data_IF_342221853276
#
_entry.id   IF_342221853276
#
_cell.length_a   1.000
_cell.length_b   1.000
_cell.length_c   1.000
_cell.angle_alpha   90.00
_cell.angle_beta   90.00
_cell.angle_gamma   90.00
#
_symmetry.space_group_name_H-M   'P 1'
#
loop_
_entity.id
_entity.type
_entity.pdbx_description
1 polymer ?
#
# COMPACT_ATOMS: atom_id res chain seq x y z
N UNK A 1 -74.94 23.24 7.31
CA UNK A 1 -74.18 22.82 6.42
C UNK A 1 -73.96 23.98 5.47
N UNK A 2 -72.44 24.70 5.77
CA UNK A 2 -72.11 26.13 4.81
C UNK A 2 -71.53 25.09 3.79
N UNK A 3 -71.91 25.84 2.95
CA UNK A 3 -71.29 25.48 0.92
C UNK A 3 -69.99 26.46 0.82
N UNK A 4 -70.18 27.35 1.62
CA UNK A 4 -68.75 28.13 1.10
C UNK A 4 -67.42 27.05 1.26
N UNK A 5 -67.26 26.41 1.94
CA UNK A 5 -65.81 25.36 2.62
C UNK A 5 -66.20 24.16 2.46
N UNK A 6 -65.45 23.49 1.91
CA UNK A 6 -65.53 21.91 1.56
C UNK A 6 -64.36 21.60 2.81
N UNK A 7 -64.35 21.73 3.77
CA UNK A 7 -63.82 20.84 4.72
C UNK A 7 -63.53 19.29 4.38
N UNK A 8 -64.68 18.64 4.25
CA UNK A 8 -63.88 17.26 4.05
C UNK A 8 -62.77 17.03 2.68
N UNK A 9 -63.22 17.53 1.66
CA UNK A 9 -62.25 17.64 0.67
C UNK A 9 -60.70 18.76 1.10
N UNK A 10 -60.69 19.25 1.78
CA UNK A 10 -59.49 19.73 2.19
C UNK A 10 -59.03 18.81 3.17
N UNK A 11 -59.51 18.09 3.50
CA UNK A 11 -58.82 16.80 4.29
C UNK A 11 -58.29 15.69 3.82
N UNK A 12 -59.07 15.43 3.25
CA UNK A 12 -58.86 14.30 1.78
C UNK A 12 -57.52 14.93 1.29
N UNK A 13 -57.64 16.37 0.36
CA UNK A 13 -56.66 16.55 0.24
C UNK A 13 -55.11 16.53 1.01
N UNK A 14 -55.54 16.98 2.01
CA UNK A 14 -53.84 16.95 3.51
C UNK A 14 -53.62 15.71 3.07
N UNK A 15 -54.33 14.57 3.81
CA UNK A 15 -53.97 13.58 3.77
C UNK A 15 -53.48 12.60 2.42
N UNK A 16 -53.97 13.36 1.35
CA UNK A 16 -53.44 12.78 0.11
C UNK A 16 -52.17 13.06 -0.07
N UNK A 17 -51.67 14.61 -0.15
CA UNK A 17 -50.10 15.10 0.11
C UNK A 17 -49.66 14.94 0.97
N UNK A 18 -49.59 14.22 2.01
CA UNK A 18 -48.85 13.48 3.34
C UNK A 18 -48.68 11.98 2.92
N UNK A 19 -49.58 11.32 1.80
CA UNK A 19 -49.62 10.04 1.31
C UNK A 19 -48.52 10.12 0.17
N UNK A 20 -48.48 10.84 -0.42
CA UNK A 20 -47.85 11.34 -1.55
C UNK A 20 -46.31 11.55 -1.49
N UNK A 21 -46.21 12.49 -0.20
CA UNK A 21 -44.96 12.69 0.26
C UNK A 21 -44.11 11.28 0.98
N UNK A 22 -44.81 10.53 1.53
CA UNK A 22 -44.09 9.29 2.20
C UNK A 22 -44.50 8.31 1.02
N UNK A 23 -44.91 8.26 -0.70
CA UNK A 23 -44.40 7.42 -1.37
C UNK A 23 -43.43 7.42 -2.15
N UNK A 24 -43.17 8.76 -2.56
CA UNK A 24 -42.12 9.38 -2.67
C UNK A 24 -40.69 9.55 -1.99
N UNK A 25 -40.79 8.93 -0.47
CA UNK A 25 -39.71 8.67 0.22
C UNK A 25 -39.19 7.31 0.41
N UNK A 26 -40.30 6.44 -0.15
CA UNK A 26 -40.13 4.98 -0.04
C UNK A 26 -39.73 4.77 -1.68
N UNK A 27 -40.12 5.28 -2.81
CA UNK A 27 -39.04 5.20 -4.12
C UNK A 27 -38.00 5.95 -3.84
N UNK A 28 -37.53 6.66 -3.02
CA UNK A 28 -36.04 7.12 -2.87
C UNK A 28 -35.51 5.96 -2.19
N UNK A 29 -35.77 5.77 -1.25
CA UNK A 29 -35.08 4.43 -0.54
C UNK A 29 -35.39 3.22 -1.48
N UNK A 30 -36.47 2.83 -2.06
CA UNK A 30 -36.16 1.50 -2.93
C UNK A 30 -34.87 1.86 -3.93
N UNK A 31 -35.01 3.17 -4.67
CA UNK A 31 -33.76 3.41 -5.64
C UNK A 31 -32.70 3.43 -5.40
N UNK A 32 -32.35 3.82 -4.07
CA UNK A 32 -30.90 3.64 -3.79
C UNK A 32 -30.78 2.81 -3.22
N UNK A 33 -31.36 1.89 -2.75
CA UNK A 33 -31.16 0.51 -2.09
C UNK A 33 -30.83 0.97 0.09
N UNK A 34 -30.60 2.17 -0.09
CA UNK A 34 -30.45 2.57 1.67
C UNK A 34 -31.53 2.91 2.30
N UNK A 35 -31.32 2.56 3.61
CA UNK A 35 -32.76 2.75 4.37
C UNK A 35 -33.01 4.34 5.13
N UNK A 36 -31.34 4.89 5.19
CA UNK A 36 -31.30 5.98 5.15
C UNK A 36 -30.91 7.30 4.24
N UNK A 37 -30.99 7.47 3.73
CA UNK A 37 -31.01 8.24 2.62
C UNK A 37 -30.69 10.15 2.62
N UNK A 38 -31.64 10.68 3.57
CA UNK A 38 -31.67 12.10 4.00
C UNK A 38 -31.25 12.44 5.84
N UNK A 39 -30.28 13.56 6.53
CA UNK A 39 -30.29 14.00 7.72
C UNK A 39 -31.68 13.61 8.65
N UNK A 40 -32.56 14.18 7.91
CA UNK A 40 -34.27 14.38 8.18
C UNK A 40 -34.77 12.95 8.69
N UNK A 41 -34.13 11.69 7.83
CA UNK A 41 -34.73 10.61 8.47
C UNK A 41 -34.40 9.76 9.75
N UNK A 42 -32.57 9.73 9.88
CA UNK A 42 -32.62 9.29 11.13
C UNK A 42 -31.03 10.47 10.98
N UNK A 43 -30.94 11.11 11.58
CA UNK A 43 -29.61 12.00 11.77
C UNK A 43 -28.26 11.37 12.85
N UNK A 44 -28.45 10.30 13.66
CA UNK A 44 -27.17 9.47 14.06
C UNK A 44 -27.26 8.42 13.23
N UNK A 45 -28.42 7.76 12.83
CA UNK A 45 -27.76 6.15 11.96
C UNK A 45 -26.99 6.82 10.82
N UNK A 46 -27.42 8.48 9.90
CA UNK A 46 -26.50 8.85 9.03
C UNK A 46 -25.26 9.49 9.65
N UNK A 47 -25.25 9.67 10.88
CA UNK A 47 -23.69 10.31 11.13
C UNK A 47 -22.52 8.97 11.44
N UNK A 48 -23.45 8.08 12.01
CA UNK A 48 -22.88 6.78 11.71
C UNK A 48 -22.02 6.32 10.57
N UNK A 49 -23.34 5.93 10.17
CA UNK A 49 -22.77 5.31 8.39
C UNK A 49 -22.24 6.28 8.16
N UNK A 50 -21.67 7.15 7.83
CA UNK A 50 -20.60 8.11 7.23
C UNK A 50 -19.30 8.24 8.25
N UNK A 51 -19.44 8.39 9.16
CA UNK A 51 -17.92 7.70 9.80
C UNK A 51 -17.67 6.15 9.47
N UNK A 52 -18.45 5.46 9.55
CA UNK A 52 -18.04 3.64 9.20
C UNK A 52 -17.43 3.82 7.88
N UNK A 53 -18.27 4.86 6.83
CA UNK A 53 -17.46 4.48 5.24
C UNK A 53 -16.53 5.84 5.16
N UNK A 54 -16.65 6.85 6.18
CA UNK A 54 -14.60 6.99 6.52
C UNK A 54 -13.95 6.20 6.62
N UNK A 55 -14.31 4.84 8.11
CA UNK A 55 -13.09 4.12 8.39
C UNK A 55 -12.61 3.18 7.40
N UNK A 56 -14.39 2.62 6.17
CA UNK A 56 -13.81 1.85 5.27
C UNK A 56 -12.56 2.19 4.35
N UNK A 57 -12.76 3.65 3.72
CA UNK A 57 -11.83 4.43 3.28
C UNK A 57 -10.69 4.40 3.60
N UNK A 58 -10.13 4.97 5.08
CA UNK A 58 -9.55 4.66 5.67
C UNK A 58 -8.98 2.66 5.91
N UNK A 59 -9.16 2.31 5.77
CA UNK A 59 -8.42 1.04 6.03
C UNK A 59 -8.07 0.71 4.60
N UNK A 60 -9.09 1.08 3.82
CA UNK A 60 -8.96 0.78 2.18
C UNK A 60 -7.48 1.46 1.53
N UNK A 61 -7.30 2.36 1.88
CA UNK A 61 -5.95 3.07 1.95
C UNK A 61 -4.60 2.67 2.67
N UNK A 62 -4.99 2.20 3.62
CA UNK A 62 -3.94 1.42 4.58
C UNK A 62 -3.71 0.06 4.03
N UNK A 63 -4.78 -0.55 3.80
CA UNK A 63 -4.36 -2.18 3.03
C UNK A 63 -3.21 -1.63 1.46
N UNK A 64 -3.75 -0.72 0.74
CA UNK A 64 -3.25 -0.54 -0.13
C UNK A 64 -1.67 -0.13 0.06
N UNK A 65 -1.48 0.94 0.98
CA UNK A 65 0.10 1.28 1.63
C UNK A 65 0.67 0.23 2.30
N UNK A 66 -0.49 -0.82 2.80
CA UNK A 66 0.58 -2.19 3.61
C UNK A 66 0.91 -2.98 2.28
N UNK A 67 -0.05 -3.03 1.03
CA UNK A 67 0.88 -3.63 -0.31
C UNK A 67 1.67 -3.21 -0.64
N UNK A 68 2.17 -1.85 -0.61
CA UNK A 68 3.48 -0.98 -1.07
C UNK A 68 4.22 -1.44 -0.57
N UNK A 69 3.67 -1.68 0.78
CA UNK A 69 5.09 -1.84 1.57
C UNK A 69 5.59 -3.07 1.44
N UNK A 70 4.37 -4.28 1.19
CA UNK A 70 5.29 -5.61 1.03
C UNK A 70 5.76 -5.45 0.06
N UNK A 71 5.81 -4.73 -1.15
CA UNK A 71 5.84 -4.70 -2.43
C UNK A 71 7.77 -4.05 -2.54
N UNK A 72 7.42 -2.92 -1.53
CA UNK A 72 9.32 -2.49 -1.28
C UNK A 72 10.43 -3.66 -0.47
N UNK A 73 9.69 -4.44 0.54
CA UNK A 73 10.37 -5.69 0.85
C UNK A 73 10.48 -6.42 0.23
N UNK A 74 9.74 -7.19 -0.90
CA UNK A 74 10.24 -7.83 -1.48
C UNK A 74 11.31 -7.81 -2.84
N UNK A 75 11.65 -6.19 -2.90
CA UNK A 75 12.46 -5.75 -3.83
C UNK A 75 13.83 -5.85 -2.98
N UNK A 76 13.57 -5.09 -1.94
CA UNK A 76 14.83 -5.32 -0.91
C UNK A 76 14.98 -6.86 -0.76
N UNK A 77 13.98 -8.20 -0.81
CA UNK A 77 14.32 -9.25 -0.85
C UNK A 77 15.08 -9.72 -1.23
N UNK A 78 14.70 -9.42 -3.20
CA UNK A 78 15.75 -10.20 -4.13
C UNK A 78 16.67 -9.26 -4.65
N UNK A 79 17.03 -7.93 -4.21
CA UNK A 79 18.51 -7.84 -3.90
C UNK A 79 19.72 -8.20 -2.84
N UNK A 80 19.21 -8.57 -2.21
CA UNK A 80 19.68 -9.16 -0.61
C UNK A 80 20.07 -10.95 -1.08
N UNK A 81 19.13 -11.55 -1.89
CA UNK A 81 19.48 -12.93 -2.67
C UNK A 81 20.58 -12.85 -3.26
N UNK A 82 20.58 -11.99 -4.35
CA UNK A 82 21.49 -11.80 -5.37
C UNK A 82 22.95 -11.26 -3.71
N UNK A 83 22.88 -10.27 -3.10
CA UNK A 83 23.96 -10.35 -2.27
C UNK A 83 24.34 -11.48 -1.99
N UNK A 84 23.29 -12.56 -1.33
CA UNK A 84 23.75 -13.41 -0.68
C UNK A 84 24.51 -15.01 -0.96
N UNK A 85 24.39 -14.61 -2.86
CA UNK A 85 24.66 -15.52 -3.58
C UNK A 85 26.41 -15.02 -4.37
N UNK A 86 26.58 -13.83 -4.30
CA UNK A 86 27.71 -13.02 -3.76
C UNK A 86 28.59 -13.33 -3.03
N UNK A 87 28.37 -13.30 -1.59
CA UNK A 87 28.92 -13.75 -0.07
C UNK A 87 28.95 -15.17 0.02
N UNK A 88 28.62 -16.19 -0.71
CA UNK A 88 28.62 -17.69 -1.20
C UNK A 88 29.52 -18.02 -2.03
N UNK A 89 29.88 -17.19 -3.14
CA UNK A 89 31.11 -17.23 -4.27
C UNK A 89 32.20 -16.43 -3.70
N UNK A 90 32.40 -15.55 -3.03
CA UNK A 90 33.53 -15.07 -1.84
C UNK A 90 34.06 -16.32 -0.89
N UNK A 91 33.07 -16.32 -0.40
CA UNK A 91 33.74 -17.95 0.36
C UNK A 91 33.91 -19.29 -0.07
N UNK A 92 33.79 -19.40 -1.21
CA UNK A 92 34.18 -20.25 -2.18
C UNK A 92 35.77 -19.74 -2.51
N UNK A 93 35.80 -18.92 -3.11
CA UNK A 93 36.86 -18.14 -3.68
C UNK A 93 38.05 -18.01 -2.32
N UNK A 94 37.68 -17.72 -1.32
CA UNK A 94 38.56 -17.65 0.11
C UNK A 94 38.87 -18.85 0.37
N UNK A 95 38.05 -20.36 0.49
CA UNK A 95 38.46 -21.69 0.53
C UNK A 95 39.75 -21.96 0.03
N UNK A 96 39.48 -22.02 -1.67
CA UNK A 96 39.86 -21.63 -2.56
C UNK A 96 41.38 -21.20 -2.56
N UNK A 97 41.63 -20.15 -2.41
CA UNK A 97 42.81 -19.92 -1.96
C UNK A 97 43.55 -20.14 -1.08
N UNK A 98 42.79 -20.80 0.06
CA UNK A 98 43.48 -21.47 0.77
C UNK A 98 44.06 -22.63 0.91
N UNK A 99 44.07 -23.10 -0.39
CA UNK A 99 44.43 -24.25 -0.53
C UNK A 99 46.18 -23.82 -1.17
N UNK A 100 47.10 -23.50 -0.40
CA UNK A 100 48.43 -22.83 -0.66
C UNK A 100 49.35 -24.04 -1.12
N UNK A 101 49.34 -25.01 -1.47
CA UNK A 101 49.80 -26.37 -1.37
C UNK A 101 49.84 -26.59 -3.42
N UNK A 102 49.07 -25.90 -3.84
CA UNK A 102 48.66 -26.34 -5.63
C UNK A 102 48.33 -24.71 -6.06
N UNK A 103 48.48 -24.17 -5.64
CA UNK A 103 48.25 -22.51 -6.44
C UNK A 103 49.31 -21.83 -6.41
N UNK A 104 49.81 -21.18 -7.42
CA UNK A 104 50.67 -20.29 -8.09
C UNK A 104 50.29 -18.94 -7.20
N UNK A 105 51.04 -18.23 -7.13
CA UNK A 105 51.14 -16.50 -6.60
C UNK A 105 50.12 -15.69 -8.11
N UNK A 106 50.58 -16.38 -8.87
CA UNK A 106 49.60 -15.35 -10.60
C UNK A 106 47.79 -16.21 -10.22
N UNK A 107 47.67 -17.27 -9.81
CA UNK A 107 46.56 -17.78 -9.16
C UNK A 107 45.27 -17.23 -8.17
N UNK A 108 46.14 -16.79 -7.09
CA UNK A 108 46.34 -15.96 -6.32
C UNK A 108 45.53 -14.71 -6.24
N UNK A 109 46.63 -13.85 -6.96
CA UNK A 109 46.36 -12.87 -7.81
C UNK A 109 44.98 -12.79 -8.51
N UNK A 110 44.67 -13.85 -9.21
CA UNK A 110 43.62 -13.37 -10.23
C UNK A 110 42.23 -13.88 -9.17
N UNK A 111 42.31 -14.99 -7.94
CA UNK A 111 40.94 -14.84 -7.04
C UNK A 111 40.96 -13.79 -6.47
N UNK A 112 42.16 -12.81 -6.43
CA UNK A 112 41.61 -11.53 -5.50
C UNK A 112 40.73 -10.28 -6.17
N UNK A 113 41.20 -10.32 -7.62
CA UNK A 113 40.91 -9.56 -8.58
C UNK A 113 38.95 -10.28 -8.84
N UNK A 114 38.76 -11.10 -8.62
CA UNK A 114 37.82 -11.60 -8.70
C UNK A 114 36.62 -11.32 -7.55
N UNK A 115 37.33 -11.86 -6.42
CA UNK A 115 36.75 -11.28 -4.64
C UNK A 115 37.04 -9.91 -4.76
N UNK A 116 37.77 -8.74 -5.29
CA UNK A 116 37.25 -7.20 -5.11
C UNK A 116 36.25 -7.19 -6.39
N UNK A 117 35.82 -7.49 -7.62
CA UNK A 117 35.29 -7.22 -8.05
C UNK A 117 33.66 -7.33 -7.59
N UNK A 118 33.59 -8.68 -6.85
CA UNK A 118 32.61 -8.94 -6.10
C UNK A 118 32.19 -8.16 -4.72
N UNK A 119 32.93 -7.24 -4.35
CA UNK A 119 32.89 -6.70 -3.38
C UNK A 119 32.60 -5.26 -3.98
N UNK A 120 32.96 -4.87 -5.16
CA UNK A 120 32.60 -3.78 -5.60
C UNK A 120 31.26 -3.58 -6.40
N UNK A 121 30.43 -5.27 -6.76
CA UNK A 121 29.22 -5.39 -6.86
C UNK A 121 27.97 -5.29 -5.72
N UNK A 122 28.57 -5.86 -4.98
CA UNK A 122 27.96 -5.47 -3.25
C UNK A 122 27.87 -3.78 -3.36
N UNK A 123 28.77 -3.59 -3.78
CA UNK A 123 28.73 -1.70 -3.10
C UNK A 123 29.83 -1.48 -1.80
N UNK A 124 30.77 -1.80 -2.06
CA UNK A 124 31.82 -1.66 -0.98
C UNK A 124 32.50 -1.23 -1.83
N UNK A 125 32.77 -0.60 -2.80
CA UNK A 125 33.79 0.65 -3.24
C UNK A 125 33.19 2.06 -3.77
N UNK A 126 34.03 2.61 -2.84
CA UNK A 126 33.67 4.59 -2.94
C UNK A 126 32.95 5.24 -4.24
N UNK A 127 33.18 4.48 -5.17
CA UNK A 127 32.67 4.87 -6.18
C UNK A 127 31.99 3.76 -7.40
N UNK A 128 31.38 2.62 -6.66
CA UNK A 128 30.57 1.72 -7.31
C UNK A 128 29.19 1.78 -7.53
N UNK A 129 28.27 1.68 -8.43
CA UNK A 129 27.16 1.48 -8.44
C UNK A 129 26.64 -0.15 -8.23
N UNK A 130 26.93 -0.89 -7.13
CA UNK A 130 26.60 -1.89 -6.95
C UNK A 130 25.06 -2.33 -6.79
N UNK A 131 24.79 -3.69 -6.15
CA UNK A 131 23.34 -3.92 -5.81
C UNK A 131 22.93 -2.42 -4.71
N UNK A 132 23.92 -2.20 -3.86
CA UNK A 132 23.18 -1.15 -2.57
C UNK A 132 22.57 0.11 -3.59
N UNK A 133 23.54 0.60 -4.82
CA UNK A 133 23.10 1.50 -4.78
C UNK A 133 22.06 1.56 -6.24
N UNK A 134 21.97 0.68 -6.65
CA UNK A 134 20.73 0.15 -8.27
C UNK A 134 19.33 0.30 -7.27
N UNK A 135 19.67 -0.86 -5.90
CA UNK A 135 17.80 -0.92 -5.62
C UNK A 135 17.43 0.32 -5.14
N UNK A 136 16.06 0.22 -5.26
CA UNK A 136 15.24 1.53 -5.55
C UNK A 136 13.48 1.16 -5.56
N UNK A 137 12.83 1.55 -4.79
CA UNK A 137 11.72 1.67 -5.08
C UNK A 137 11.03 3.06 -5.15
N UNK A 138 10.14 3.11 -5.63
CA UNK A 138 9.88 4.55 -6.24
C UNK A 138 10.23 5.93 -6.11
N UNK A 139 11.82 5.34 -6.20
CA UNK A 139 12.52 6.97 -6.02
C UNK A 139 14.05 6.28 -4.69
N UNK A 140 13.49 5.62 -4.10
CA UNK A 140 13.80 5.50 -2.67
C UNK A 140 15.09 4.54 -2.57
N UNK A 141 15.80 4.88 -2.68
CA UNK A 141 17.16 3.90 -2.28
C UNK A 141 17.09 3.03 -1.00
N UNK A 142 17.14 1.46 -0.79
CA UNK A 142 16.99 0.97 -0.28
C UNK A 142 18.50 0.15 1.20
N UNK A 143 19.10 0.15 0.34
CA UNK A 143 20.58 -0.56 0.65
C UNK A 143 21.43 0.15 1.10
N UNK A 144 21.35 1.13 1.23
CA UNK A 144 22.80 2.15 0.90
C UNK A 144 22.66 3.01 2.35
N UNK A 145 21.82 2.43 3.42
CA UNK A 145 21.94 2.63 4.53
C UNK A 145 20.57 4.29 4.72
N UNK A 146 20.69 5.21 3.61
CA UNK A 146 20.25 6.14 3.65
C UNK A 146 18.26 6.21 3.93
N UNK A 147 18.11 5.08 3.95
CA UNK A 147 16.25 4.80 4.20
C UNK A 147 15.89 4.72 5.76
N UNK A 148 17.42 4.66 6.32
CA UNK A 148 17.03 4.78 8.01
C UNK A 148 16.70 6.34 8.13
N UNK A 149 17.52 7.02 7.85
CA UNK A 149 17.58 8.35 7.88
C UNK A 149 16.98 9.49 7.65
N UNK A 150 15.44 9.10 6.62
CA UNK A 150 14.13 9.78 6.14
C UNK A 150 13.20 9.58 7.23
N UNK A 151 13.08 8.20 7.81
CA UNK A 151 11.90 7.62 8.55
C UNK A 151 11.53 7.78 10.34
N UNK A 152 13.01 9.40 10.47
CA UNK A 152 13.16 9.51 11.89
C UNK A 152 12.65 11.24 11.65
#
# INVERSE_FOLDING_TARGET
MRINHNIAALNTLNRLSSNNGASQKNMEKLSSGLRINRAGDDAAGLAISEKMRGQIRGLEMASKNSQDGISLIQTAEGALTETHSILQRVRELVVQAGNTGTQDSTDLGAIQDEITSLVEEIGGGANSKGISDRTEFNGKKLLNGAFSEASG
#
